data_IF_934394569863
#
_entry.id   IF_934394569863
#
_cell.length_a   1.000
_cell.length_b   1.000
_cell.length_c   1.000
_cell.angle_alpha   90.00
_cell.angle_beta   90.00
_cell.angle_gamma   90.00
#
_symmetry.space_group_name_H-M   'P 1'
#
loop_
_entity.id
_entity.type
_entity.pdbx_description
1 polymer ?
#
# COMPACT_ATOMS: atom_id res chain seq x y z
N UNK A 1 11.78 -2.56 10.77
CA UNK A 1 11.38 -3.14 10.38
C UNK A 1 12.18 -2.39 8.37
N UNK A 2 12.36 -3.51 7.72
CA UNK A 2 13.47 -3.54 6.95
C UNK A 2 12.10 -3.23 5.37
N UNK A 3 13.25 -2.53 4.42
CA UNK A 3 12.35 -2.53 2.92
C UNK A 3 11.57 -3.40 2.39
N UNK A 4 12.37 -4.80 2.60
CA UNK A 4 11.88 -6.14 1.77
C UNK A 4 11.18 -6.75 2.52
N UNK A 5 10.83 -6.42 3.50
CA UNK A 5 9.62 -7.08 5.02
C UNK A 5 8.49 -5.71 4.76
N UNK A 6 8.49 -4.54 4.31
CA UNK A 6 7.89 -3.34 4.03
C UNK A 6 6.78 -3.84 2.65
N UNK A 7 8.00 -4.06 1.58
CA UNK A 7 7.38 -4.48 0.73
C UNK A 7 6.44 -6.26 0.33
N UNK A 8 6.75 -6.83 1.42
CA UNK A 8 6.02 -8.12 1.58
C UNK A 8 4.83 -8.04 2.26
N UNK A 9 4.36 -6.85 2.84
CA UNK A 9 3.43 -6.72 3.95
C UNK A 9 2.58 -5.90 2.94
N UNK A 10 3.22 -4.72 2.09
CA UNK A 10 2.67 -4.24 0.73
C UNK A 10 1.81 -5.14 0.16
N UNK A 11 2.94 -6.38 -0.27
CA UNK A 11 1.85 -7.35 -1.14
C UNK A 11 0.76 -8.14 -0.85
N UNK A 12 1.28 -8.34 -0.13
CA UNK A 12 0.28 -9.36 1.27
C UNK A 12 -1.31 -8.30 1.66
N UNK A 13 -1.12 -7.34 2.07
CA UNK A 13 -2.43 -6.08 1.84
C UNK A 13 -3.05 -6.67 0.56
N UNK A 14 -2.13 -6.33 -0.87
CA UNK A 14 -2.44 -6.38 -2.08
C UNK A 14 -3.64 -7.26 -2.55
N UNK A 15 -3.04 -8.46 -1.85
CA UNK A 15 -3.36 -9.56 -2.35
C UNK A 15 -5.07 -10.02 -1.96
N UNK A 16 -5.03 -9.56 -0.87
CA UNK A 16 -6.57 -9.14 -0.04
C UNK A 16 -7.52 -8.16 -1.13
N UNK A 17 -6.93 -7.84 -1.82
CA UNK A 17 -8.23 -6.62 -2.49
C UNK A 17 -8.10 -7.04 -3.65
N UNK A 18 -7.23 -8.05 -4.18
CA UNK A 18 -6.93 -8.27 -5.46
C UNK A 18 -8.18 -9.21 -6.16
N UNK A 19 -9.00 -9.06 -6.57
CA UNK A 19 -10.50 -9.17 -6.80
C UNK A 19 -10.21 -9.97 -8.42
N UNK A 20 -9.42 -9.36 -8.79
CA UNK A 20 -9.06 -9.76 -10.47
C UNK A 20 -8.23 -10.58 -10.89
N UNK A 21 -7.46 -10.62 -9.73
CA UNK A 21 -6.65 -11.97 -10.04
C UNK A 21 -5.48 -11.59 -10.51
N UNK A 22 -5.01 -9.98 -11.25
CA UNK A 22 -3.84 -9.39 -11.24
C UNK A 22 -2.27 -10.10 -10.20
N UNK A 23 -1.39 -10.16 -11.68
CA UNK A 23 0.25 -10.80 -10.41
C UNK A 23 0.62 -9.91 -9.80
N UNK A 24 0.81 -9.97 -8.43
CA UNK A 24 1.03 -9.22 -7.35
C UNK A 24 2.69 -9.49 -7.19
N UNK A 25 3.70 -8.48 -7.31
CA UNK A 25 4.90 -8.41 -7.49
C UNK A 25 5.61 -7.01 -7.15
N UNK A 26 6.71 -6.57 -6.94
CA UNK A 26 7.11 -5.28 -6.01
C UNK A 26 7.27 -4.24 -7.53
N UNK A 27 6.59 -4.65 -8.59
CA UNK A 27 6.13 -3.46 -9.99
C UNK A 27 4.86 -3.46 -9.78
N UNK A 28 3.94 -3.71 -9.15
CA UNK A 28 2.93 -3.62 -9.06
C UNK A 28 2.33 -2.29 -8.59
N UNK A 29 1.56 -1.42 -9.39
CA UNK A 29 1.13 -0.16 -9.45
C UNK A 29 -0.54 -0.40 -8.84
N UNK A 30 -0.30 0.67 -7.73
CA UNK A 30 -1.42 0.69 -6.57
C UNK A 30 -2.61 0.79 -7.14
N UNK A 31 -2.83 1.56 -8.59
CA UNK A 31 -4.55 1.35 -8.49
C UNK A 31 -4.79 0.61 -9.88
N UNK A 32 -4.35 -0.29 -10.24
CA UNK A 32 -4.38 -1.85 -10.98
C UNK A 32 -4.80 -2.61 -9.66
N UNK A 33 -4.89 -2.50 -8.48
CA UNK A 33 -5.76 -3.45 -7.34
C UNK A 33 -6.58 -2.66 -6.33
N UNK A 34 -6.15 -1.47 -6.03
CA UNK A 34 -6.91 -0.58 -5.30
C UNK A 34 -7.98 0.35 -5.75
N UNK A 35 -8.74 0.85 -5.30
CA UNK A 35 -9.56 1.47 -5.87
C UNK A 35 -10.21 2.87 -4.95
N UNK A 36 -10.78 4.04 -4.97
CA UNK A 36 -11.23 4.98 -4.34
C UNK A 36 -12.74 5.12 -4.93
N UNK A 37 -13.58 4.28 -5.12
CA UNK A 37 -15.04 4.42 -5.39
C UNK A 37 -15.84 2.71 -5.06
N UNK A 38 -14.56 2.02 -4.71
CA UNK A 38 -15.36 0.72 -4.30
C UNK A 38 -15.71 0.47 -2.92
N UNK A 39 -16.28 1.41 -2.61
CA UNK A 39 -16.63 1.87 -0.88
C UNK A 39 -17.62 2.63 -0.79
N UNK A 40 -17.68 3.35 0.43
CA UNK A 40 -18.73 4.45 0.96
C UNK A 40 -18.03 5.49 1.62
N UNK A 41 -17.56 6.45 0.98
CA UNK A 41 -16.51 7.78 1.45
C UNK A 41 -15.07 7.28 1.42
N UNK A 42 -14.29 7.58 2.64
CA UNK A 42 -13.25 6.78 2.62
C UNK A 42 -12.95 5.82 3.12
N UNK A 43 -14.29 5.10 3.04
CA UNK A 43 -13.93 3.38 3.34
C UNK A 43 -13.86 2.56 2.22
N UNK A 44 -12.60 2.97 1.65
CA UNK A 44 -12.43 2.23 0.49
C UNK A 44 -11.07 1.60 0.17
N UNK A 45 -10.34 0.55 -0.69
CA UNK A 45 -9.50 -0.05 -0.40
C UNK A 45 -8.47 0.89 -0.28
N UNK A 46 -8.13 2.06 -1.62
CA UNK A 46 -7.03 3.13 -1.28
C UNK A 46 -6.86 3.61 -0.04
N UNK A 47 -7.83 4.02 0.81
CA UNK A 47 -7.69 4.48 2.04
C UNK A 47 -7.24 3.46 3.53
N UNK A 48 -8.21 2.32 3.54
CA UNK A 48 -7.60 0.95 4.23
C UNK A 48 -6.02 0.88 4.01
N UNK A 49 -5.95 0.32 3.21
CA UNK A 49 -4.61 0.14 2.61
C UNK A 49 -3.80 0.80 3.16
N UNK A 50 -3.87 2.54 2.80
CA UNK A 50 -2.86 3.10 3.74
C UNK A 50 -3.01 3.43 4.99
N UNK A 51 -3.96 3.30 5.60
CA UNK A 51 -4.31 3.33 6.75
C UNK A 51 -3.59 2.18 7.52
N UNK A 52 -3.94 0.89 7.04
CA UNK A 52 -3.13 -0.21 7.95
C UNK A 52 -1.55 -0.58 7.34
N UNK A 53 -1.01 0.08 6.40
CA UNK A 53 0.44 0.26 6.27
C UNK A 53 0.95 1.36 7.36
N UNK A 54 0.17 2.67 7.32
CA UNK A 54 0.68 2.95 8.13
C UNK A 54 0.78 3.03 9.89
N UNK A 55 -0.15 2.24 10.10
CA UNK A 55 -0.16 1.76 11.19
C UNK A 55 1.01 0.65 11.81
N UNK A 56 1.38 -0.46 10.33
CA UNK A 56 2.28 -1.16 10.82
C UNK A 56 3.53 -0.85 10.89
N UNK A 57 3.85 0.77 9.85
CA UNK A 57 5.16 1.48 9.97
C UNK A 57 5.33 1.92 11.24
N UNK A 58 4.37 2.51 12.18
CA UNK A 58 4.36 3.26 13.24
C UNK A 58 4.59 2.06 14.42
N UNK A 59 3.89 1.25 14.24
CA UNK A 59 4.31 -0.11 15.25
C UNK A 59 5.54 -1.07 15.05
N UNK A 60 6.23 -0.87 14.03
CA UNK A 60 7.50 -0.82 13.76
C UNK A 60 8.77 0.15 14.19
N UNK A 61 8.06 0.94 15.04
CA UNK A 61 9.05 1.93 15.35
C UNK A 61 9.20 2.83 14.50
N UNK A 62 8.78 3.00 13.52
CA UNK A 62 8.86 4.23 12.04
C UNK A 62 7.94 5.24 12.35
N UNK A 63 8.75 6.84 11.97
CA UNK A 63 7.78 7.50 12.40
C UNK A 63 6.28 7.89 11.25
N UNK A 64 5.40 8.51 11.52
CA UNK A 64 4.03 8.73 10.96
C UNK A 64 4.93 9.99 9.35
N UNK A 65 5.46 9.15 8.78
CA UNK A 65 5.76 10.25 7.82
C UNK A 65 4.44 10.44 6.74
N UNK A 66 4.48 12.00 6.19
CA UNK A 66 3.70 12.18 4.93
C UNK A 66 3.87 10.84 3.26
N UNK A 67 2.66 10.65 3.09
CA UNK A 67 2.93 9.60 1.77
C UNK A 67 3.39 10.67 0.50
N UNK A 68 3.69 10.31 -0.27
CA UNK A 68 3.79 10.76 -1.79
C UNK A 68 2.54 11.00 -2.27
N UNK A 69 2.65 12.04 -3.10
CA UNK A 69 1.53 12.70 -3.59
C UNK A 69 0.59 11.33 -4.57
N UNK A 70 1.58 11.27 -5.20
CA UNK A 70 1.78 10.40 -6.09
C UNK A 70 1.26 8.73 -6.10
N UNK A 71 1.71 8.27 -4.60
CA UNK A 71 2.13 7.66 -4.74
C UNK A 71 0.73 5.83 -4.98
N UNK A 72 -0.49 6.10 -5.28
CA UNK A 72 -1.84 5.14 -5.67
C UNK A 72 -0.74 5.54 -7.64
N UNK A 73 -0.26 6.39 -8.04
CA UNK A 73 -0.21 5.82 -9.32
C UNK A 73 1.37 5.20 -9.85
N UNK A 74 2.15 4.68 -8.55
CA UNK A 74 3.53 4.34 -8.61
C UNK A 74 2.87 3.11 -8.09
N UNK A 75 4.24 2.03 -7.97
CA UNK A 75 4.24 0.63 -7.51
C UNK A 75 5.09 0.41 -5.91
N UNK A 76 4.80 -0.62 -5.96
CA UNK A 76 5.51 -1.33 -4.62
C UNK A 76 6.83 -0.64 -4.13
N UNK A 77 7.67 -0.92 -4.98
CA UNK A 77 9.28 -0.59 -4.66
C UNK A 77 9.38 0.89 -4.59
N UNK A 78 8.74 1.38 -4.96
CA UNK A 78 8.84 3.01 -5.23
C UNK A 78 8.15 3.48 -4.11
N UNK A 79 6.80 3.29 -3.38
CA UNK A 79 6.31 3.69 -2.03
C UNK A 79 7.04 2.79 -0.89
N UNK A 80 7.74 1.70 -0.87
CA UNK A 80 8.51 1.17 -0.07
C UNK A 80 10.00 2.00 0.11
N UNK A 81 10.76 2.43 -0.93
CA UNK A 81 11.81 3.20 -0.92
C UNK A 81 11.35 4.79 -0.29
N UNK A 82 10.41 5.00 -0.76
CA UNK A 82 9.78 6.22 -0.02
C UNK A 82 9.43 6.38 1.52
N UNK A 83 8.98 5.14 1.95
CA UNK A 83 8.50 4.86 3.17
C UNK A 83 9.72 4.79 4.29
N UNK A 84 10.92 4.16 4.48
CA UNK A 84 11.65 3.84 4.92
C UNK A 84 13.20 4.81 4.84
#
# INVERSE_FOLDING_TARGET
MTQSQLKNVMKYHLKNFNDEGVSINDSTVFNTVLSDSDGYGNANSKYIFRSVIRWTMMKNGHADKPWPKDWFDNNVEYLSSKLI
#
